data_IF_473081499757
#
_entry.id   IF_473081499757
#
_cell.length_a   1.000
_cell.length_b   1.000
_cell.length_c   1.000
_cell.angle_alpha   90.00
_cell.angle_beta   90.00
_cell.angle_gamma   90.00
#
_symmetry.space_group_name_H-M   'P 1'
#
loop_
_entity.id
_entity.type
_entity.pdbx_description
1 polymer ?
#
# COMPACT_ATOMS: atom_id res chain seq x y z
N UNK A 1 19.42 -12.75 -11.97
CA UNK A 1 18.85 -12.93 -10.82
C UNK A 1 19.74 -12.72 -9.43
N UNK A 2 19.87 -10.98 -8.87
CA UNK A 2 21.20 -11.17 -8.69
C UNK A 2 20.82 -11.12 -6.50
N UNK A 3 19.15 -11.16 -6.31
CA UNK A 3 18.85 -10.90 -5.19
C UNK A 3 17.60 -12.10 -4.83
N UNK A 4 17.41 -13.28 -5.23
CA UNK A 4 16.57 -13.83 -4.65
C UNK A 4 16.40 -15.17 -3.68
N UNK A 5 16.08 -15.34 -3.02
CA UNK A 5 15.92 -16.59 -1.66
C UNK A 5 15.55 -17.63 -1.87
N UNK A 6 15.60 -19.16 -1.99
CA UNK A 6 14.85 -19.81 -1.81
C UNK A 6 13.49 -20.40 -0.60
N UNK A 7 12.38 -20.67 -0.31
CA UNK A 7 12.04 -20.59 0.26
C UNK A 7 10.86 -22.03 0.32
N UNK A 8 10.56 -22.87 1.46
CA UNK A 8 9.94 -23.66 1.07
C UNK A 8 8.68 -23.64 2.08
N UNK A 9 7.49 -23.89 1.50
CA UNK A 9 6.58 -23.63 2.39
C UNK A 9 5.20 -24.70 2.11
N UNK A 10 4.25 -25.04 3.17
CA UNK A 10 3.02 -26.20 2.50
C UNK A 10 2.07 -25.29 2.63
N UNK A 11 1.33 -25.51 1.37
CA UNK A 11 -0.11 -24.93 1.26
C UNK A 11 -0.64 -25.92 1.13
N UNK A 12 -2.57 -25.42 1.23
CA UNK A 12 -3.67 -26.54 1.05
C UNK A 12 -3.44 -27.35 0.00
N UNK A 13 -3.95 -28.28 -0.38
CA UNK A 13 -3.94 -29.03 -1.29
C UNK A 13 -4.80 -28.16 -2.87
N UNK A 14 -6.08 -27.54 -2.04
CA UNK A 14 -6.33 -26.71 -3.10
C UNK A 14 -5.97 -25.55 -3.83
N UNK A 15 -5.14 -24.85 -3.20
CA UNK A 15 -4.56 -23.61 -2.90
C UNK A 15 -3.15 -24.32 -4.18
N UNK A 16 -2.70 -25.21 -4.05
CA UNK A 16 -1.52 -25.56 -4.60
C UNK A 16 -2.50 -26.19 -6.20
N UNK A 17 -3.38 -26.62 -6.00
CA UNK A 17 -3.99 -26.76 -6.97
C UNK A 17 -4.61 -25.63 -8.15
N UNK A 18 -4.92 -24.96 -7.54
CA UNK A 18 -5.16 -23.18 -8.08
C UNK A 18 -3.68 -22.57 -8.88
N UNK A 19 -2.83 -22.59 -7.78
CA UNK A 19 -1.67 -22.28 -8.29
C UNK A 19 -0.87 -22.87 -9.60
N UNK A 20 -0.94 -24.18 -9.50
CA UNK A 20 -1.36 -24.86 -10.32
C UNK A 20 -1.92 -24.75 -11.95
N UNK A 21 -3.41 -24.35 -12.13
CA UNK A 21 -4.21 -23.90 -13.20
C UNK A 21 -3.24 -22.64 -13.39
N UNK A 22 -2.89 -21.22 -12.52
CA UNK A 22 -2.74 -20.38 -12.99
C UNK A 22 -1.26 -20.05 -13.60
N UNK A 23 -0.47 -20.83 -13.05
CA UNK A 23 1.03 -21.30 -14.17
C UNK A 23 0.51 -21.44 -15.52
N UNK A 24 -0.50 -22.16 -15.27
CA UNK A 24 -0.49 -22.54 -17.24
C UNK A 24 -1.30 -21.45 -18.03
N UNK A 25 -2.26 -20.96 -17.38
CA UNK A 25 -3.36 -19.65 -17.77
C UNK A 25 -2.58 -18.40 -18.13
N UNK A 26 -1.23 -18.49 -17.09
CA UNK A 26 -0.89 -16.95 -17.03
C UNK A 26 0.37 -17.13 -17.82
N UNK A 27 0.91 -18.24 -18.05
CA UNK A 27 2.33 -18.41 -18.47
C UNK A 27 3.69 -18.06 -17.74
N UNK A 28 3.06 -18.16 -16.80
CA UNK A 28 4.04 -18.03 -15.38
C UNK A 28 4.52 -19.08 -14.78
N UNK A 29 5.88 -18.89 -14.29
CA UNK A 29 6.24 -19.70 -13.33
C UNK A 29 5.89 -19.94 -11.54
N UNK A 30 5.64 -20.54 -10.98
CA UNK A 30 5.51 -20.33 -9.90
C UNK A 30 5.95 -19.16 -8.74
N UNK A 31 7.31 -19.29 -9.21
CA UNK A 31 7.82 -17.89 -8.06
C UNK A 31 7.25 -16.80 -8.65
N UNK A 32 6.95 -16.47 -9.78
CA UNK A 32 6.90 -15.41 -10.11
C UNK A 32 4.94 -14.78 -9.53
N UNK A 33 4.08 -16.09 -9.42
CA UNK A 33 3.03 -15.90 -9.61
C UNK A 33 3.18 -15.32 -7.53
N UNK A 34 4.05 -15.88 -6.48
CA UNK A 34 4.06 -16.23 -5.26
C UNK A 34 4.41 -14.69 -5.00
N UNK A 35 5.72 -14.46 -6.18
CA UNK A 35 6.12 -12.89 -5.82
C UNK A 35 5.18 -11.76 -6.14
N UNK A 36 4.07 -12.00 -6.97
CA UNK A 36 3.02 -11.10 -7.37
C UNK A 36 2.31 -10.98 -5.80
N UNK A 37 1.79 -12.44 -5.74
CA UNK A 37 0.88 -12.04 -4.74
C UNK A 37 1.38 -11.60 -2.83
N UNK A 38 2.59 -12.02 -2.78
CA UNK A 38 3.32 -11.58 -2.03
C UNK A 38 3.02 -10.09 -1.92
N UNK A 39 3.30 -9.41 -2.83
CA UNK A 39 4.10 -8.67 -3.18
C UNK A 39 2.70 -7.24 -2.78
N UNK A 40 1.71 -7.79 -3.47
CA UNK A 40 0.02 -7.41 -3.12
C UNK A 40 -0.01 -7.38 -2.31
N UNK A 41 -0.03 -8.56 -1.14
CA UNK A 41 -0.34 -8.60 0.18
C UNK A 41 0.59 -7.51 1.24
N UNK A 42 1.41 -7.91 1.01
CA UNK A 42 2.60 -6.58 1.59
C UNK A 42 2.17 -5.35 1.44
N UNK A 43 1.53 -4.63 0.49
CA UNK A 43 1.18 -3.43 -0.29
C UNK A 43 -0.28 -3.22 0.45
N UNK A 44 -1.00 -4.07 0.52
CA UNK A 44 -2.48 -3.95 1.08
C UNK A 44 -1.90 -3.68 2.93
N UNK A 45 -1.22 -4.91 3.56
CA UNK A 45 -1.01 -4.24 4.90
C UNK A 45 -0.14 -2.77 5.10
N UNK A 46 0.47 -2.45 4.29
CA UNK A 46 1.22 -1.38 4.77
C UNK A 46 -0.23 -0.33 4.49
N UNK A 47 -1.22 -0.13 3.61
CA UNK A 47 -2.08 0.40 3.43
C UNK A 47 -2.94 0.63 4.35
N UNK A 48 -3.52 -0.59 5.18
CA UNK A 48 -4.02 -1.00 6.06
C UNK A 48 -3.55 -0.07 7.15
N UNK A 49 -3.01 -0.16 7.36
CA UNK A 49 -1.73 0.46 8.85
C UNK A 49 -1.69 2.09 8.25
N UNK A 50 -1.62 2.21 7.20
CA UNK A 50 -1.75 3.67 6.82
C UNK A 50 -3.10 4.46 7.12
N UNK A 51 -3.88 4.11 6.61
CA UNK A 51 -5.21 4.01 6.89
C UNK A 51 -5.92 3.98 8.22
N UNK A 52 -5.41 2.42 9.44
CA UNK A 52 -5.61 3.12 10.41
C UNK A 52 -4.93 4.34 11.07
N UNK A 53 -3.82 4.35 11.20
CA UNK A 53 -3.24 5.64 11.56
C UNK A 53 -3.46 7.07 10.82
N UNK A 54 -4.07 7.10 9.79
CA UNK A 54 -4.54 8.11 9.53
C UNK A 54 -5.78 8.44 9.45
N UNK A 55 -6.58 7.43 9.72
CA UNK A 55 -8.25 7.25 10.05
C UNK A 55 -8.12 8.19 11.65
N UNK A 56 -7.08 7.72 12.52
CA UNK A 56 -7.14 7.58 13.93
C UNK A 56 -7.23 9.40 14.03
N UNK A 57 -6.08 10.63 13.58
CA UNK A 57 -5.49 11.40 13.35
C UNK A 57 -6.52 12.33 12.81
N UNK A 58 -7.48 11.64 11.65
CA UNK A 58 -8.38 12.25 11.08
C UNK A 58 -9.47 12.80 11.63
N UNK A 59 -9.78 11.92 12.43
CA UNK A 59 -10.77 11.87 13.93
C UNK A 59 -10.02 12.69 14.85
N UNK A 60 -9.14 12.55 15.62
CA UNK A 60 -9.07 13.60 16.34
C UNK A 60 -8.75 15.07 15.74
N UNK A 61 -8.77 15.14 14.49
CA UNK A 61 -8.83 16.31 13.54
C UNK A 61 -10.32 16.65 13.52
N UNK A 62 -10.83 15.86 13.40
CA UNK A 62 -12.28 16.21 13.34
C UNK A 62 -12.44 16.39 11.74
N UNK A 63 -11.67 15.68 10.59
CA UNK A 63 -11.58 15.86 9.03
C UNK A 63 -12.37 14.79 8.61
N UNK A 64 -13.37 14.42 8.43
CA UNK A 64 -14.20 13.40 7.89
C UNK A 64 -14.95 13.73 6.46
N UNK A 65 -14.68 14.84 5.82
CA UNK A 65 -15.32 14.69 4.27
C UNK A 65 -13.82 15.08 3.10
N UNK A 66 -14.11 14.81 2.15
CA UNK A 66 -13.39 15.96 1.01
C UNK A 66 -13.14 17.33 1.21
N UNK A 67 -13.92 17.89 1.86
CA UNK A 67 -14.25 19.20 2.10
C UNK A 67 -13.15 19.72 3.08
N UNK A 68 -13.44 18.60 4.40
CA UNK A 68 -12.18 19.22 5.32
C UNK A 68 -11.05 18.85 5.08
N UNK A 69 -10.21 17.68 4.23
CA UNK A 69 -9.13 17.64 4.07
C UNK A 69 -8.57 18.80 2.98
N UNK A 70 -9.81 18.92 1.88
CA UNK A 70 -9.11 20.61 0.96
C UNK A 70 -9.07 21.75 2.23
N UNK A 71 -9.73 22.40 3.10
CA UNK A 71 -10.11 22.94 3.96
C UNK A 71 -8.58 23.05 4.90
N UNK A 72 -8.19 21.46 5.44
CA UNK A 72 -6.79 21.62 6.00
C UNK A 72 -5.28 21.24 5.40
N UNK A 73 -5.64 20.69 4.13
CA UNK A 73 -4.39 20.99 3.28
C UNK A 73 -4.29 22.92 2.59
N UNK A 74 -5.62 23.62 2.43
CA UNK A 74 -5.16 24.90 1.67
C UNK A 74 -4.61 25.96 3.15
N UNK A 75 -5.35 25.34 4.71
CA UNK A 75 -4.59 25.94 5.47
C UNK A 75 -2.87 25.97 5.58
N UNK A 76 -2.73 24.71 5.51
CA UNK A 76 -1.54 23.81 5.74
C UNK A 76 -0.27 24.88 4.74
N UNK A 77 -0.97 25.20 3.29
CA UNK A 77 -0.48 25.76 2.45
C UNK A 77 -0.35 27.65 2.40
N UNK A 78 -1.29 28.19 2.65
CA UNK A 78 -1.36 29.44 3.32
C UNK A 78 -0.45 29.57 4.35
N UNK A 79 -0.43 29.16 5.36
CA UNK A 79 0.75 29.19 6.16
C UNK A 79 2.41 29.08 5.64
N UNK A 80 2.49 27.68 5.06
CA UNK A 80 3.94 27.74 4.12
C UNK A 80 4.15 28.95 3.39
N UNK A 81 3.30 29.50 2.92
CA UNK A 81 3.75 30.85 2.15
C UNK A 81 3.96 32.14 3.14
N UNK A 82 3.07 32.45 4.17
CA UNK A 82 3.17 33.57 5.15
C UNK A 82 4.69 33.21 5.96
N UNK A 83 5.18 32.13 5.70
CA UNK A 83 6.85 31.84 6.81
C UNK A 83 7.69 31.98 5.49
N UNK A 84 7.86 32.36 4.43
CA UNK A 84 9.02 32.46 3.23
C UNK A 84 8.99 34.24 3.10
N UNK A 85 9.51 34.56 4.23
CA UNK A 85 9.79 35.90 3.89
C UNK A 85 10.50 36.05 2.41
N UNK A 86 10.19 36.91 1.43
CA UNK A 86 10.61 37.16 -0.03
C UNK A 86 12.27 37.83 0.69
N UNK A 87 13.77 36.84 0.81
CA UNK A 87 14.89 37.18 0.58
C UNK A 87 14.74 38.09 -0.73
N UNK A 88 15.06 39.38 -0.36
CA UNK A 88 15.60 40.64 -1.59
C UNK A 88 16.54 40.22 -2.13
#
# INVERSE_FOLDING_TARGET
MKNTQTISVTIPTELARSLKQLQKHKTKNCSAIVTEAVREYVLREEYEELAAFGGKKAKAASIMTKEDINKAVHRVKRSAKQTRPESI
#
